data_IF_222174486318
#
_entry.id   IF_222174486318
#
_cell.length_a   1.000
_cell.length_b   1.000
_cell.length_c   1.000
_cell.angle_alpha   90.00
_cell.angle_beta   90.00
_cell.angle_gamma   90.00
#
_symmetry.space_group_name_H-M   'P 1'
#
loop_
_entity.id
_entity.type
_entity.pdbx_description
1 polymer ?
#
# COMPACT_ATOMS: atom_id res chain seq x y z
N UNK A 1 -6.83 8.08 -2.10
CA UNK A 1 -5.84 9.18 -1.73
C UNK A 1 -5.86 10.34 -1.63
N UNK A 2 -6.56 10.72 -2.99
CA UNK A 2 -6.54 12.45 -3.28
C UNK A 2 -7.86 13.15 -2.72
N UNK A 3 -8.86 12.40 -2.04
CA UNK A 3 -9.74 13.02 -1.23
C UNK A 3 -9.74 13.92 0.20
N UNK A 4 -10.31 15.05 0.20
CA UNK A 4 -9.63 15.70 1.60
C UNK A 4 -9.90 15.07 2.72
N UNK A 5 -10.06 13.61 2.87
CA UNK A 5 -10.13 13.24 4.51
C UNK A 5 -8.75 12.44 4.33
N UNK A 6 -7.83 12.52 3.23
CA UNK A 6 -6.62 11.22 3.08
C UNK A 6 -5.96 12.33 2.93
N UNK A 7 -6.20 13.03 1.83
CA UNK A 7 -5.16 14.54 0.80
C UNK A 7 -3.80 13.97 1.21
N UNK A 8 -3.55 12.80 0.85
CA UNK A 8 -1.85 12.53 1.05
C UNK A 8 -1.10 12.16 -0.77
N UNK A 9 -1.65 12.58 -1.39
CA UNK A 9 -2.06 13.00 -2.81
C UNK A 9 -2.48 13.95 -3.68
N UNK A 10 -2.12 14.65 -4.74
CA UNK A 10 -2.70 15.82 -5.01
C UNK A 10 -2.79 15.47 -6.74
N UNK A 11 -3.78 15.14 -7.69
CA UNK A 11 -3.81 14.74 -8.82
C UNK A 11 -3.39 16.04 -9.94
N UNK A 12 -2.45 15.84 -11.20
CA UNK A 12 -2.22 17.50 -11.83
C UNK A 12 -3.99 17.56 -12.49
N UNK A 13 -3.76 19.25 -12.66
CA UNK A 13 -4.84 19.59 -13.56
C UNK A 13 -5.43 18.32 -14.45
N UNK A 14 -4.45 18.51 -15.50
CA UNK A 14 -4.52 17.68 -16.97
C UNK A 14 -4.73 16.16 -16.53
N UNK A 15 -4.59 15.38 -15.01
CA UNK A 15 -5.28 14.05 -14.95
C UNK A 15 -6.29 13.99 -14.20
N UNK A 16 -6.98 15.34 -13.35
CA UNK A 16 -7.95 15.56 -13.10
C UNK A 16 -9.41 16.28 -13.77
N UNK A 17 -10.54 16.42 -13.24
CA UNK A 17 -11.69 16.69 -13.81
C UNK A 17 -12.38 17.61 -12.98
N UNK A 18 -12.64 18.89 -13.08
CA UNK A 18 -13.88 19.42 -12.23
C UNK A 18 -15.27 19.00 -12.21
N UNK A 19 -15.79 19.38 -10.89
CA UNK A 19 -17.32 19.08 -10.87
C UNK A 19 -17.96 20.17 -11.93
N UNK A 20 -18.87 19.91 -12.50
CA UNK A 20 -20.09 20.60 -13.09
C UNK A 20 -20.81 22.02 -11.82
N UNK A 21 -21.22 20.85 -10.88
CA UNK A 21 -21.26 21.74 -9.55
C UNK A 21 -20.69 22.76 -8.72
N UNK A 22 -19.72 21.98 -8.49
CA UNK A 22 -18.42 22.42 -7.51
C UNK A 22 -16.67 22.55 -8.05
N UNK A 23 -16.53 23.82 -8.86
CA UNK A 23 -15.33 23.88 -9.54
C UNK A 23 -14.06 23.86 -8.70
N UNK A 24 -14.24 23.56 -7.73
CA UNK A 24 -12.84 23.32 -6.74
C UNK A 24 -12.60 21.96 -6.28
N UNK A 25 -13.35 21.17 -6.51
CA UNK A 25 -13.75 19.59 -6.60
C UNK A 25 -12.36 18.79 -7.71
N UNK A 26 -11.54 18.44 -7.63
CA UNK A 26 -10.77 16.97 -8.61
C UNK A 26 -10.96 15.83 -8.32
N UNK A 27 -11.61 15.68 -9.62
CA UNK A 27 -11.68 13.98 -9.71
C UNK A 27 -10.82 13.38 -10.01
N UNK A 28 -10.09 12.08 -9.75
CA UNK A 28 -9.10 11.46 -10.37
C UNK A 28 -9.89 10.97 -11.54
N UNK A 29 -10.06 11.14 -12.63
CA UNK A 29 -10.58 10.88 -13.58
C UNK A 29 -9.95 9.44 -14.51
N UNK A 30 -8.59 10.00 -14.76
CA UNK A 30 -7.81 9.21 -15.06
C UNK A 30 -7.36 7.77 -14.60
N UNK A 31 -7.50 8.12 -13.26
CA UNK A 31 -7.22 6.61 -12.03
C UNK A 31 -8.39 5.91 -12.28
N UNK A 32 -9.58 6.87 -12.17
CA UNK A 32 -11.05 5.89 -12.35
C UNK A 32 -11.45 5.30 -13.96
N UNK A 33 -11.21 5.94 -15.03
CA UNK A 33 -11.19 5.16 -16.24
C UNK A 33 -10.27 4.01 -16.53
N UNK A 34 -8.72 4.05 -15.42
CA UNK A 34 -8.13 3.04 -16.02
C UNK A 34 -8.38 1.74 -15.28
N UNK A 35 -9.17 2.01 -14.15
CA UNK A 35 -9.85 0.78 -13.63
C UNK A 35 -11.09 0.35 -13.98
N UNK A 36 -11.46 1.51 -14.46
CA UNK A 36 -12.66 1.01 -15.42
C UNK A 36 -12.39 -0.25 -16.78
N UNK A 37 -11.40 0.34 -17.38
CA UNK A 37 -10.30 -0.14 -18.72
C UNK A 37 -10.21 -1.66 -18.21
N UNK A 38 -9.59 -2.01 -17.18
CA UNK A 38 -9.14 -3.55 -16.88
C UNK A 38 -10.13 -4.24 -17.11
N UNK A 39 -11.91 -3.67 -17.14
CA UNK A 39 -12.84 -4.21 -16.74
C UNK A 39 -13.12 -5.05 -18.27
N UNK A 40 -12.85 -4.24 -19.63
CA UNK A 40 -12.69 -4.58 -20.77
C UNK A 40 -11.77 -5.74 -21.10
N UNK A 41 -10.64 -5.16 -20.77
CA UNK A 41 -9.40 -6.34 -21.07
C UNK A 41 -10.14 -7.55 -20.23
N UNK A 42 -10.52 -8.04 -19.31
CA UNK A 42 -11.15 -8.77 -18.50
C UNK A 42 -12.60 -9.79 -18.59
N UNK A 43 -13.09 -9.03 -20.11
CA UNK A 43 -14.01 -8.80 -20.58
C UNK A 43 -13.40 -9.82 -22.08
N UNK A 44 -12.67 -9.11 -22.47
CA UNK A 44 -11.99 -9.87 -23.89
C UNK A 44 -11.13 -11.37 -23.80
N UNK A 45 -10.60 -11.46 -22.58
CA UNK A 45 -10.53 -12.14 -22.09
C UNK A 45 -11.38 -13.57 -21.97
N UNK A 46 -12.52 -13.47 -21.08
CA UNK A 46 -13.48 -14.35 -20.74
C UNK A 46 -14.44 -14.44 -21.94
N UNK A 47 -14.11 -13.75 -22.99
CA UNK A 47 -14.49 -14.05 -24.95
C UNK A 47 -13.71 -15.01 -25.06
N UNK A 48 -12.32 -15.09 -25.20
CA UNK A 48 -11.43 -15.69 -25.78
C UNK A 48 -11.87 -17.44 -25.19
N UNK A 49 -11.51 -17.08 -24.04
CA UNK A 49 -11.67 -17.80 -23.29
C UNK A 49 -12.78 -19.56 -23.50
N UNK A 50 -14.18 -18.13 -23.89
CA UNK A 50 -15.52 -19.02 -24.67
C UNK A 50 -15.58 -19.35 -26.05
N UNK A 51 -14.68 -18.91 -26.55
CA UNK A 51 -14.20 -19.06 -27.65
C UNK A 51 -13.75 -20.26 -28.00
N UNK A 52 -12.80 -20.73 -27.28
CA UNK A 52 -11.75 -22.06 -27.39
C UNK A 52 -12.88 -23.00 -26.14
N UNK A 53 -13.57 -22.89 -25.67
CA UNK A 53 -14.33 -23.75 -25.25
C UNK A 53 -14.77 -24.95 -26.13
N UNK A 54 -14.77 -26.23 -25.66
CA UNK A 54 -14.58 -27.28 -26.10
C UNK A 54 -15.08 -27.72 -27.82
N UNK A 55 -13.61 -26.75 -28.30
CA UNK A 55 -13.48 -26.97 -29.63
C UNK A 55 -12.88 -28.22 -30.37
N UNK A 56 -13.80 -28.76 -31.33
CA UNK A 56 -13.36 -29.89 -31.53
C UNK A 56 -11.98 -29.92 -32.26
N UNK A 57 -10.83 -31.22 -32.21
CA UNK A 57 -9.81 -31.20 -32.96
C UNK A 57 -9.73 -31.13 -34.54
N UNK A 58 -9.11 -30.32 -35.11
CA UNK A 58 -8.66 -29.81 -36.17
C UNK A 58 -8.81 -28.37 -36.33
N UNK A 59 -9.11 -28.21 -38.12
CA UNK A 59 -9.35 -26.80 -38.64
C UNK A 59 -11.23 -26.29 -38.01
N UNK A 60 -10.91 -25.20 -37.26
CA UNK A 60 -12.26 -24.72 -36.80
C UNK A 60 -11.83 -22.84 -37.09
N UNK A 61 -12.88 -22.33 -37.93
CA UNK A 61 -13.43 -20.77 -38.12
C UNK A 61 -13.49 -20.21 -37.06
N UNK A 62 -14.49 -20.56 -35.74
CA UNK A 62 -14.24 -19.99 -35.10
C UNK A 62 -13.25 -19.01 -33.86
N UNK A 63 -11.84 -20.05 -34.46
CA UNK A 63 -10.18 -18.95 -34.23
C UNK A 63 -10.50 -17.96 -34.47
N UNK A 64 -11.00 -17.48 -35.65
CA UNK A 64 -10.64 -16.25 -35.94
C UNK A 64 -11.34 -15.05 -35.40
N UNK A 65 -12.39 -15.23 -34.45
CA UNK A 65 -13.15 -14.51 -33.68
C UNK A 65 -12.57 -14.07 -32.55
N UNK A 66 -11.05 -14.83 -32.37
CA UNK A 66 -10.12 -14.72 -31.47
C UNK A 66 -9.09 -13.11 -31.36
N UNK A 67 -9.46 -13.33 -32.75
CA UNK A 67 -8.22 -12.11 -33.42
C UNK A 67 -8.94 -10.76 -32.45
N UNK A 68 -9.93 -10.16 -33.20
CA UNK A 68 -10.58 -9.19 -32.56
C UNK A 68 -10.21 -8.98 -31.47
N UNK A 69 -10.43 -9.19 -30.69
CA UNK A 69 -10.71 -9.37 -28.90
C UNK A 69 -9.35 -9.33 -28.55
N UNK A 70 -8.46 -9.58 -28.89
CA UNK A 70 -7.21 -10.07 -28.34
C UNK A 70 -6.41 -8.74 -29.11
N UNK A 71 -6.32 -8.01 -30.38
CA UNK A 71 -5.99 -7.47 -30.51
C UNK A 71 -6.79 -6.00 -29.34
N UNK A 72 -8.37 -6.06 -29.46
CA UNK A 72 -8.49 -5.06 -28.57
C UNK A 72 -8.17 -4.75 -27.14
N UNK A 73 -7.86 -6.02 -26.53
CA UNK A 73 -6.64 -5.96 -25.45
C UNK A 73 -5.46 -5.34 -25.18
N UNK A 74 -4.95 -5.78 -26.17
CA UNK A 74 -3.60 -5.42 -26.51
C UNK A 74 -3.76 -3.60 -26.58
N UNK A 75 -4.66 -2.92 -27.14
CA UNK A 75 -4.99 -1.93 -27.78
C UNK A 75 -5.03 -1.42 -26.51
N UNK A 76 -6.23 -1.69 -25.76
CA UNK A 76 -6.92 -0.78 -24.57
C UNK A 76 -5.66 -1.16 -23.03
N UNK A 77 -4.99 -2.29 -23.21
CA UNK A 77 -3.52 -2.22 -22.04
C UNK A 77 -2.82 -0.96 -22.22
N UNK A 78 -2.39 -0.94 -23.95
CA UNK A 78 -0.89 -0.03 -24.05
C UNK A 78 -1.75 1.32 -24.27
N UNK A 79 -2.89 1.85 -23.97
CA UNK A 79 -3.18 3.35 -24.01
C UNK A 79 -3.19 3.35 -22.50
N UNK A 80 -4.17 2.37 -21.77
CA UNK A 80 -3.74 2.55 -20.29
C UNK A 80 -2.84 2.70 -19.87
N UNK A 81 -1.49 1.70 -19.64
CA UNK A 81 -0.48 2.39 -19.25
C UNK A 81 0.00 3.68 -19.79
N UNK A 82 -0.08 4.22 -21.20
CA UNK A 82 0.49 5.02 -21.17
C UNK A 82 0.25 6.38 -20.50
N UNK A 83 -1.27 6.20 -20.44
CA UNK A 83 -1.82 7.71 -19.54
C UNK A 83 -1.96 7.82 -17.86
N UNK A 84 -1.72 6.36 -17.72
CA UNK A 84 -1.55 6.20 -15.95
C UNK A 84 0.13 6.38 -15.75
N UNK A 85 1.05 5.86 -16.78
CA UNK A 85 2.29 6.36 -16.46
C UNK A 85 2.41 8.24 -16.40
N UNK A 86 1.86 8.78 -17.67
CA UNK A 86 2.01 10.39 -17.50
C UNK A 86 0.96 10.91 -16.18
N UNK A 87 0.14 10.30 -15.71
CA UNK A 87 -0.92 10.90 -14.55
C UNK A 87 0.48 10.20 -13.41
N UNK A 88 1.07 9.29 -13.29
CA UNK A 88 1.82 9.14 -12.07
C UNK A 88 2.87 9.51 -11.84
N UNK A 89 3.35 10.21 -13.27
CA UNK A 89 5.21 11.64 -13.45
C UNK A 89 3.93 12.43 -12.68
N UNK A 90 3.03 12.61 -12.67
CA UNK A 90 2.28 14.11 -12.43
C UNK A 90 1.38 14.50 -11.11
N UNK A 91 1.95 13.32 -10.51
CA UNK A 91 0.85 13.03 -9.26
C UNK A 91 2.02 13.77 -8.26
N UNK A 92 1.49 14.69 -7.52
CA UNK A 92 2.24 15.23 -6.04
C UNK A 92 1.69 14.42 -4.80
N UNK A 93 3.43 14.00 -3.98
CA UNK A 93 3.34 13.29 -3.27
C UNK A 93 3.05 14.30 -1.74
N UNK A 94 1.69 14.46 -0.58
CA UNK A 94 2.14 15.40 0.55
C UNK A 94 2.71 14.45 1.29
N UNK A 95 4.15 14.39 1.34
CA UNK A 95 4.90 13.73 2.27
C UNK A 95 4.87 14.21 3.60
N UNK A 96 4.61 15.10 4.24
CA UNK A 96 4.15 15.58 5.25
C UNK A 96 3.38 14.95 5.95
N UNK A 97 2.24 15.36 5.30
CA UNK A 97 0.62 14.67 5.28
C UNK A 97 0.66 12.83 5.65
N UNK A 98 1.26 12.57 4.51
CA UNK A 98 1.99 10.96 4.52
C UNK A 98 2.66 10.36 5.84
N UNK A 99 3.34 11.23 6.61
CA UNK A 99 4.00 10.55 7.73
C UNK A 99 3.04 11.55 8.75
N UNK A 100 2.26 12.69 9.24
CA UNK A 100 1.21 12.65 10.16
C UNK A 100 0.10 11.76 10.08
N UNK A 101 -0.26 11.47 9.58
CA UNK A 101 -1.55 9.78 9.34
C UNK A 101 -0.47 8.20 9.86
N UNK A 102 0.45 8.27 9.55
CA UNK A 102 1.08 7.52 9.68
C UNK A 102 1.33 7.13 11.31
N UNK A 103 1.66 8.35 11.73
CA UNK A 103 1.54 8.22 13.10
C UNK A 103 0.10 8.20 14.01
N UNK A 104 -1.08 8.56 13.38
CA UNK A 104 -2.07 8.65 14.34
C UNK A 104 -2.84 7.40 14.28
N UNK A 105 -3.59 7.07 15.75
CA UNK A 105 -4.52 6.36 16.05
C UNK A 105 -3.54 5.39 16.52
N UNK A 106 -2.94 4.77 17.06
CA UNK A 106 -1.52 3.90 17.09
C UNK A 106 -1.70 3.33 16.34
N UNK A 107 -1.32 3.89 15.21
CA UNK A 107 -1.19 2.48 13.63
C UNK A 107 -0.29 1.70 13.88
N UNK A 108 0.75 1.91 14.77
CA UNK A 108 2.38 1.63 15.18
C UNK A 108 2.62 0.49 16.43
N UNK A 109 0.73 0.44 16.77
CA UNK A 109 0.57 -0.50 18.19
C UNK A 109 1.51 -1.76 17.82
N UNK A 110 1.19 -2.30 17.18
CA UNK A 110 1.29 -3.54 16.92
C UNK A 110 3.12 -3.85 16.63
N UNK A 111 4.05 -2.66 16.75
CA UNK A 111 5.91 -2.58 16.42
C UNK A 111 5.40 -2.76 17.86
N UNK A 112 5.23 -2.16 18.60
CA UNK A 112 5.22 -2.11 20.41
C UNK A 112 4.99 -3.24 21.06
N UNK A 113 3.83 -4.23 20.31
CA UNK A 113 3.93 -5.96 20.15
C UNK A 113 4.98 -6.29 20.22
N UNK A 114 5.69 -6.17 18.97
CA UNK A 114 6.47 -7.09 18.19
C UNK A 114 8.20 -6.99 19.33
N UNK A 115 8.55 -5.76 19.61
CA UNK A 115 9.27 -5.74 20.74
C UNK A 115 9.14 -5.98 22.10
N UNK A 116 8.16 -5.92 22.66
CA UNK A 116 7.35 -6.72 24.11
C UNK A 116 7.78 -8.11 23.65
N UNK A 117 7.80 -8.98 22.60
CA UNK A 117 7.99 -10.31 22.17
C UNK A 117 9.17 -10.06 21.83
N UNK A 118 10.20 -9.81 21.50
CA UNK A 118 11.36 -9.60 21.33
C UNK A 118 12.43 -9.09 22.79
N UNK A 119 12.33 -8.47 23.33
CA UNK A 119 12.86 -7.87 24.41
C UNK A 119 12.83 -8.83 25.83
N UNK A 120 11.25 -9.02 25.56
CA UNK A 120 11.28 -9.84 26.92
C UNK A 120 10.84 -11.42 26.75
N UNK A 121 10.93 -11.79 25.37
CA UNK A 121 10.35 -13.09 24.93
C UNK A 121 8.96 -13.92 25.57
N UNK A 122 8.18 -13.27 25.92
CA UNK A 122 6.83 -13.11 26.20
C UNK A 122 5.98 -13.41 24.64
N UNK A 123 5.20 -14.51 24.91
CA UNK A 123 3.88 -14.79 23.65
C UNK A 123 3.76 -13.67 23.00
N UNK A 124 3.12 -13.48 21.39
CA UNK A 124 2.65 -12.64 20.80
C UNK A 124 1.45 -12.09 21.31
N UNK A 125 0.34 -13.14 21.83
CA UNK A 125 -0.98 -13.16 22.04
C UNK A 125 -1.07 -12.27 23.73
N UNK A 126 -0.02 -12.48 24.30
CA UNK A 126 0.09 -11.88 25.37
C UNK A 126 0.66 -10.22 25.18
N UNK A 127 1.95 -10.39 24.53
CA UNK A 127 2.44 -8.65 24.27
C UNK A 127 0.80 -8.07 23.44
N UNK A 128 -0.03 -8.85 22.55
CA UNK A 128 -1.01 -8.31 22.01
C UNK A 128 -2.44 -7.78 23.01
N UNK A 129 -2.42 -8.65 23.77
CA UNK A 129 -3.66 -8.19 24.67
C UNK A 129 -2.94 -7.23 25.77
N UNK A 130 -1.42 -7.05 26.11
CA UNK A 130 -1.70 -6.11 26.92
C UNK A 130 -1.17 -4.49 26.09
N UNK A 131 -0.59 -4.52 24.91
CA UNK A 131 -0.79 -3.63 23.51
C UNK A 131 -2.64 -3.35 23.52
N UNK A 132 -3.33 -4.30 23.36
CA UNK A 132 -4.38 -3.33 23.05
C UNK A 132 -5.39 -3.06 24.38
N UNK A 133 -5.12 -2.98 25.52
CA UNK A 133 -5.06 -2.67 26.68
C UNK A 133 -4.51 -0.98 26.77
N UNK A 134 -2.98 -0.94 26.29
CA UNK A 134 -2.55 0.43 26.56
C UNK A 134 -3.43 1.33 25.63
N UNK A 135 -3.63 1.14 24.08
CA UNK A 135 -4.02 1.45 23.64
C UNK A 135 -5.55 2.02 24.05
N UNK A 136 -6.49 0.87 24.31
CA UNK A 136 -7.89 1.68 25.08
C UNK A 136 -7.68 2.66 26.22
N UNK A 137 -6.71 2.76 26.92
CA UNK A 137 -6.57 3.18 28.24
C UNK A 137 -5.98 4.53 27.41
N UNK A 138 -5.05 4.73 27.09
CA UNK A 138 -4.75 6.13 26.31
C UNK A 138 -5.72 6.60 25.40
N UNK A 139 -6.44 5.88 24.45
CA UNK A 139 -7.50 6.76 24.00
C UNK A 139 -8.58 6.93 25.20
N UNK A 140 -9.02 6.26 25.60
CA UNK A 140 -9.92 7.11 26.77
C UNK A 140 -9.11 8.02 27.77
N UNK A 141 -7.54 8.56 27.63
CA UNK A 141 -7.15 9.64 28.35
C UNK A 141 -6.70 10.70 27.69
N UNK A 142 -7.06 10.45 26.28
CA UNK A 142 -6.62 11.72 24.70
C UNK A 142 -5.37 11.33 25.42
N UNK A 143 -4.47 10.85 25.18
CA UNK A 143 -2.86 10.34 25.05
C UNK A 143 -2.75 10.37 23.76
N UNK A 144 -1.44 10.82 23.37
CA UNK A 144 -0.54 10.97 22.45
C UNK A 144 0.07 9.54 22.16
N UNK A 145 0.61 9.15 21.47
CA UNK A 145 1.63 7.91 20.90
C UNK A 145 3.46 8.30 22.45
N UNK A 146 3.20 10.00 22.11
CA UNK A 146 4.61 10.43 22.80
C UNK A 146 4.12 9.98 24.07
N UNK A 147 3.04 10.08 24.87
CA UNK A 147 2.56 9.57 26.49
C UNK A 147 2.73 8.63 26.89
N UNK A 148 3.42 7.79 26.07
CA UNK A 148 3.44 5.85 25.98
C UNK A 148 4.66 6.12 26.97
N UNK A 149 4.75 5.74 28.33
CA UNK A 149 6.15 5.68 28.84
C UNK A 149 6.18 3.91 29.79
N UNK A 150 7.12 3.53 30.33
CA UNK A 150 7.51 2.48 30.40
C UNK A 150 6.31 2.10 31.87
N UNK A 151 6.45 3.34 32.70
CA UNK A 151 5.72 3.38 33.60
C UNK A 151 4.43 2.57 33.88
N UNK A 152 3.66 3.44 32.44
CA UNK A 152 2.35 3.17 31.76
C UNK A 152 1.97 1.98 31.47
N UNK A 153 3.05 1.27 30.78
CA UNK A 153 3.04 0.07 30.45
C UNK A 153 3.24 -1.11 31.27
N UNK A 154 3.82 -0.65 32.21
CA UNK A 154 4.26 -1.90 33.24
C UNK A 154 2.95 -1.70 34.64
N UNK A 155 2.31 -0.71 34.37
CA UNK A 155 1.22 -0.68 35.49
C UNK A 155 -0.46 -1.49 34.85
N UNK A 156 -0.22 -1.32 33.38
CA UNK A 156 -1.46 -2.00 32.53
C UNK A 156 -0.60 -3.74 32.26
N UNK A 157 0.56 -3.78 32.41
CA UNK A 157 1.03 -5.33 32.40
C UNK A 157 0.51 -5.93 33.84
N UNK A 158 0.64 -5.42 34.77
CA UNK A 158 0.34 -5.74 36.59
C UNK A 158 -0.54 -5.92 36.64
N UNK A 159 -1.90 -4.86 35.64
CA UNK A 159 -3.48 -5.02 36.23
C UNK A 159 -3.93 -6.04 35.40
N UNK A 160 -3.36 -6.45 34.06
CA UNK A 160 -3.86 -7.89 33.40
C UNK A 160 -3.02 -9.46 33.73
N UNK A 161 -2.44 -9.35 35.22
CA UNK A 161 -1.65 -10.23 35.80
C UNK A 161 -0.84 -10.30 35.32
N UNK A 162 0.37 -10.10 34.40
CA UNK A 162 1.65 -10.27 33.89
C UNK A 162 2.45 -9.39 34.82
N UNK A 163 3.81 -9.71 34.95
CA UNK A 163 5.07 -9.15 35.35
C UNK A 163 5.28 -7.76 34.89
N UNK A 164 5.66 -6.77 35.83
CA UNK A 164 6.42 -5.53 34.59
C UNK A 164 7.00 -5.98 34.01
N UNK A 165 7.07 -5.32 32.43
CA UNK A 165 8.12 -4.97 31.34
C UNK A 165 9.15 -4.89 31.61
N UNK A 166 9.30 -3.71 32.20
CA UNK A 166 10.68 -2.69 32.45
C UNK A 166 11.43 -2.09 31.23
N UNK A 167 10.13 -2.19 29.97
CA UNK A 167 10.89 -1.31 28.57
C UNK A 167 11.43 0.30 28.80
N UNK A 168 12.62 -0.07 28.39
CA UNK A 168 12.83 1.73 28.31
C UNK A 168 12.28 2.73 27.49
N UNK A 169 12.24 3.96 27.78
CA UNK A 169 11.10 4.63 27.50
C UNK A 169 11.49 5.21 25.73
N UNK A 170 12.97 4.88 25.93
CA UNK A 170 13.54 5.18 24.34
C UNK A 170 13.04 3.99 23.33
N UNK A 171 13.14 2.80 24.10
CA UNK A 171 12.89 1.58 22.67
C UNK A 171 11.02 1.55 22.52
N UNK A 172 10.27 2.16 23.71
CA UNK A 172 8.81 1.97 23.38
C UNK A 172 8.73 3.16 22.22
N UNK A 173 9.47 4.41 22.78
CA UNK A 173 9.52 5.73 21.19
C UNK A 173 9.56 5.63 19.93
N UNK A 174 10.81 4.60 19.73
CA UNK A 174 11.02 3.75 18.72
C UNK A 174 10.38 2.81 18.09
N UNK A 175 9.79 2.40 18.77
CA UNK A 175 8.13 1.19 18.71
C UNK A 175 7.32 1.88 18.18
N UNK A 176 7.15 3.21 18.35
CA UNK A 176 5.69 3.90 18.24
C UNK A 176 5.90 5.05 17.16
N UNK A 177 7.81 5.07 16.56
CA UNK A 177 7.78 5.97 15.78
C UNK A 177 7.40 5.19 13.98
N UNK A 178 6.95 5.80 13.48
CA UNK A 178 6.23 5.61 11.80
C UNK A 178 7.55 5.51 10.98
N UNK A 179 8.42 6.21 11.02
CA UNK A 179 9.80 6.38 10.02
C UNK A 179 10.89 4.87 10.89
N UNK A 180 11.02 4.83 11.76
CA UNK A 180 11.76 3.65 12.30
C UNK A 180 11.14 2.57 12.11
N UNK A 181 9.70 2.38 12.36
CA UNK A 181 9.20 1.49 12.31
C UNK A 181 9.41 0.54 10.65
N UNK A 182 9.09 1.63 9.69
CA UNK A 182 9.98 1.59 8.04
C UNK A 182 11.32 0.76 7.62
N UNK A 183 12.18 1.55 8.55
CA UNK A 183 13.48 1.76 8.66
C UNK A 183 13.64 0.01 9.02
N UNK A 184 13.48 -0.81 10.01
CA UNK A 184 13.72 -1.80 10.60
C UNK A 184 12.79 -2.82 9.33
N UNK A 185 12.31 -2.28 8.86
CA UNK A 185 11.74 -3.57 7.39
C UNK A 185 12.89 -4.16 6.57
N UNK A 186 14.09 -4.38 6.81
CA UNK A 186 15.19 -3.94 5.78
C UNK A 186 14.96 -5.69 5.48
N UNK A 187 13.86 -6.42 4.79
CA UNK A 187 14.11 -7.16 4.21
C UNK A 187 13.54 -7.81 2.83
N UNK A 188 13.88 -8.30 2.25
CA UNK A 188 13.63 -8.39 0.24
C UNK A 188 12.05 -8.12 0.54
N UNK A 189 11.67 -6.85 -0.74
CA UNK A 189 10.15 -6.54 -0.72
C UNK A 189 9.99 -5.96 0.45
N UNK A 190 10.74 -5.93 1.72
CA UNK A 190 9.97 -4.58 2.72
C UNK A 190 10.50 -3.45 2.21
N UNK A 191 9.62 -2.20 2.88
CA UNK A 191 9.51 -0.76 2.79
C UNK A 191 10.74 0.03 3.25
N UNK A 192 11.36 -0.66 3.91
CA UNK A 192 13.41 -0.11 4.26
C UNK A 192 13.52 0.77 2.56
N UNK A 193 14.28 1.77 2.76
CA UNK A 193 14.49 2.73 1.27
C UNK A 193 15.52 1.61 1.37
N UNK A 194 16.65 1.73 1.60
CA UNK A 194 17.39 0.30 0.81
C UNK A 194 17.23 -0.50 0.19
N UNK A 195 16.03 -0.92 0.71
CA UNK A 195 15.21 -2.19 -0.06
C UNK A 195 14.33 -1.88 -1.42
N UNK A 196 14.17 -0.45 -1.10
CA UNK A 196 13.39 -0.11 -2.25
C UNK A 196 14.05 0.43 -3.73
N UNK A 197 15.72 1.11 -2.67
CA UNK A 197 16.15 1.06 -4.21
C UNK A 197 16.66 -0.04 -4.58
N UNK A 198 17.05 -1.04 -3.95
CA UNK A 198 17.15 -2.66 -4.41
C UNK A 198 16.23 -2.83 -5.75
N UNK A 199 15.02 -2.90 -5.08
CA UNK A 199 13.89 -3.54 -5.90
C UNK A 199 14.27 -2.45 -7.42
N UNK A 200 14.13 -1.06 -6.89
CA UNK A 200 14.05 -0.09 -8.67
C UNK A 200 15.13 -0.61 -8.86
N UNK A 201 16.33 -0.94 -8.96
CA UNK A 201 17.57 -0.57 -9.35
C UNK A 201 17.55 -2.09 -10.14
N UNK A 202 17.25 -3.59 -9.50
CA UNK A 202 16.36 -4.40 -10.67
C UNK A 202 16.08 -4.41 -11.44
N UNK A 203 14.57 -3.62 -10.86
CA UNK A 203 13.92 -3.84 -12.28
C UNK A 203 14.67 -2.80 -13.32
N UNK A 204 15.18 -1.92 -13.45
CA UNK A 204 16.25 -1.12 -13.98
C UNK A 204 16.82 -2.22 -15.07
N UNK A 205 17.32 -3.14 -14.40
CA UNK A 205 18.54 -3.92 -14.71
C UNK A 205 17.65 -4.84 -15.97
N UNK A 206 16.65 -5.36 -15.53
CA UNK A 206 15.72 -6.21 -16.48
C UNK A 206 15.30 -5.57 -17.10
N UNK A 207 14.99 -4.34 -17.22
CA UNK A 207 14.28 -3.61 -18.17
C UNK A 207 15.41 -3.25 -19.35
N UNK A 208 16.43 -2.58 -19.03
CA UNK A 208 18.03 -2.55 -19.82
C UNK A 208 18.19 -3.87 -20.65
N UNK A 209 18.27 -5.08 -20.03
CA UNK A 209 18.37 -6.32 -20.65
C UNK A 209 17.43 -6.99 -21.64
N UNK A 210 15.67 -6.61 -21.10
CA UNK A 210 14.90 -6.72 -22.05
C UNK A 210 14.84 -5.80 -23.30
N UNK A 211 14.97 -4.50 -23.35
CA UNK A 211 15.72 -3.92 -24.51
C UNK A 211 16.25 -3.66 -25.38
N UNK A 212 17.72 -4.41 -24.55
CA UNK A 212 18.55 -5.07 -25.41
C UNK A 212 18.57 -6.25 -26.40
N UNK A 213 17.67 -7.02 -26.01
CA UNK A 213 17.15 -8.33 -26.42
C UNK A 213 16.19 -7.56 -27.58
N UNK A 214 15.35 -6.68 -27.74
CA UNK A 214 14.62 -6.54 -28.48
C UNK A 214 15.06 -5.22 -29.28
N UNK A 215 16.28 -4.83 -29.55
CA UNK A 215 17.05 -4.00 -30.06
C UNK A 215 16.35 -2.42 -29.81
N UNK A 216 15.93 -2.30 -29.21
CA UNK A 216 14.91 -0.77 -28.50
C UNK A 216 15.82 0.08 -27.69
#
# INVERSE_FOLDING_TARGET
WSTYEFGVIEMADESSSTSSIMPQKKNPDVAELARGKCAIVNGELVTILTILKAIAYTYNRDLQEITPHLWNSIKVTKETLSIVTKMLLSVEFKTERCAELAGKNFATATDLADIMVREKQIPFRTAHKIVGRIVNEATAKDMAEEDITSKFIDEIAVELGFSELNLSDELIQRALNPVENVRIRAVPGGPAPEMVEIARDNIKDFLNVEFEKRGI
#
